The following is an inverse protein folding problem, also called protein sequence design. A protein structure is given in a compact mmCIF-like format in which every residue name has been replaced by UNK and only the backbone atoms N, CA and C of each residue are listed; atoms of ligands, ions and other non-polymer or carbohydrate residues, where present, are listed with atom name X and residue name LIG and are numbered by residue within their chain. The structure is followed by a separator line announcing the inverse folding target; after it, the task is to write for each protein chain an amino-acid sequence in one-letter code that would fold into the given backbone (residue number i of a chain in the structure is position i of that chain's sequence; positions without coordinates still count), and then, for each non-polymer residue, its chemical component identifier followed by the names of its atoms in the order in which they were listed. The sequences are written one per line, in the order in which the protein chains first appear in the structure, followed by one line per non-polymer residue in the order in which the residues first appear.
data_IF_082729290536
#
_entry.id   IF_082729290536
#
_cell.length_a   1.000
_cell.length_b   1.000
_cell.length_c   1.000
_cell.angle_alpha   90.00
_cell.angle_beta   90.00
_cell.angle_gamma   90.00
#
_symmetry.space_group_name_H-M   'P 1'
#
loop_
_entity.id
_entity.type
_entity.pdbx_description
1 polymer ?
#
# COMPACT_ATOMS: atom_id res chain seq x y z
N UNK A 1 -0.08 16.71 -31.06
CA UNK A 1 0.10 15.92 -30.34
C UNK A 1 -1.03 15.37 -29.85
N UNK A 2 -0.83 13.92 -29.87
CA UNK A 2 -2.27 12.82 -29.70
C UNK A 2 -2.59 12.90 -27.97
N UNK A 3 -3.31 13.50 -27.66
CA UNK A 3 -3.50 13.32 -26.10
C UNK A 3 -4.51 11.71 -25.81
N UNK A 4 -3.44 10.81 -25.24
CA UNK A 4 -3.94 9.68 -25.24
C UNK A 4 -4.95 9.64 -23.92
N UNK A 5 -6.30 9.16 -23.75
CA UNK A 5 -6.99 9.32 -22.80
C UNK A 5 -7.12 8.00 -21.91
N UNK A 6 -7.06 8.13 -20.90
CA UNK A 6 -6.49 6.88 -20.06
C UNK A 6 -8.05 6.17 -20.23
N UNK A 7 -7.49 4.72 -20.25
CA UNK A 7 -8.63 3.65 -20.62
C UNK A 7 -9.40 3.64 -19.27
N UNK A 8 -10.63 3.43 -19.37
CA UNK A 8 -11.87 2.99 -19.48
C UNK A 8 -11.86 1.75 -18.43
N UNK A 9 -12.93 1.89 -17.19
CA UNK A 9 -12.97 0.59 -16.46
C UNK A 9 -13.39 -0.93 -17.06
N UNK A 10 -14.58 -0.86 -18.40
CA UNK A 10 -14.65 -1.80 -18.97
C UNK A 10 -13.58 -2.14 -19.75
N UNK A 11 -12.54 -2.04 -20.77
CA UNK A 11 -11.55 -1.90 -21.41
C UNK A 11 -10.50 -2.35 -20.19
N UNK A 12 -9.96 -2.37 -19.34
CA UNK A 12 -9.41 -2.57 -18.31
C UNK A 12 -10.26 -4.33 -18.22
N UNK A 13 -11.39 -4.32 -17.82
CA UNK A 13 -11.85 -5.45 -17.26
C UNK A 13 -12.06 -6.73 -18.72
N UNK A 14 -11.82 -6.37 -20.02
CA UNK A 14 -11.32 -6.76 -20.50
C UNK A 14 -10.43 -7.57 -21.08
N UNK A 15 -9.68 -6.55 -20.29
CA UNK A 15 -8.00 -7.12 -20.57
C UNK A 15 -7.57 -7.93 -19.49
N UNK A 16 -8.19 -7.92 -18.45
CA UNK A 16 -8.51 -9.15 -17.61
C UNK A 16 -9.20 -10.22 -17.76
N UNK A 17 -9.95 -10.00 -18.31
CA UNK A 17 -10.76 -11.29 -18.80
C UNK A 17 -9.69 -12.09 -19.96
N UNK A 18 -9.39 -11.17 -21.08
CA UNK A 18 -8.44 -11.81 -21.93
C UNK A 18 -7.04 -12.82 -21.25
N UNK A 19 -6.25 -11.75 -19.96
CA UNK A 19 -5.34 -12.60 -19.78
C UNK A 19 -5.71 -13.65 -18.80
N UNK A 20 -7.22 -13.77 -18.44
CA UNK A 20 -7.53 -15.20 -17.82
C UNK A 20 -7.59 -15.63 -18.85
N UNK A 21 -8.38 -15.82 -20.12
CA UNK A 21 -8.60 -16.83 -21.26
C UNK A 21 -7.09 -17.54 -22.14
N UNK A 22 -5.91 -16.48 -21.81
CA UNK A 22 -4.85 -16.94 -21.85
C UNK A 22 -4.04 -17.67 -20.95
N UNK A 23 -4.00 -17.67 -19.40
CA UNK A 23 -3.89 -18.69 -18.60
C UNK A 23 -4.67 -19.83 -18.62
N UNK A 24 -5.76 -19.76 -18.96
CA UNK A 24 -6.80 -21.31 -19.09
C UNK A 24 -5.90 -21.96 -20.39
N UNK A 25 -6.30 -21.30 -21.33
CA UNK A 25 -5.62 -21.96 -22.71
C UNK A 25 -3.95 -22.46 -22.76
N UNK A 26 -3.22 -22.15 -21.72
CA UNK A 26 -1.69 -22.33 -22.05
C UNK A 26 -1.44 -22.86 -20.61
N UNK A 27 -1.84 -23.97 -20.20
CA UNK A 27 -1.70 -24.63 -18.90
C UNK A 27 -0.35 -24.82 -18.18
N UNK A 28 0.69 -25.32 -19.54
CA UNK A 28 2.17 -25.43 -19.16
C UNK A 28 2.78 -23.97 -18.76
N UNK A 29 1.83 -22.77 -18.92
CA UNK A 29 2.98 -21.65 -17.90
C UNK A 29 2.26 -21.79 -16.73
N UNK A 30 3.66 -21.62 -16.17
CA UNK A 30 3.93 -21.38 -14.69
C UNK A 30 2.96 -20.08 -14.18
N UNK A 31 2.31 -20.31 -12.90
CA UNK A 31 1.67 -19.30 -12.71
C UNK A 31 2.31 -18.72 -11.11
N UNK A 32 2.83 -18.80 -10.89
CA UNK A 32 4.34 -18.26 -9.87
C UNK A 32 4.05 -16.55 -9.47
N UNK A 33 3.30 -16.25 -10.76
CA UNK A 33 3.28 -14.25 -10.30
C UNK A 33 2.27 -13.94 -10.57
N UNK A 34 1.25 -14.40 -11.14
CA UNK A 34 -0.34 -14.11 -10.69
C UNK A 34 -1.01 -14.10 -9.72
N UNK A 35 -0.66 -14.97 -8.40
CA UNK A 35 -0.96 -14.26 -7.28
C UNK A 35 -1.32 -12.90 -6.70
N UNK A 36 -0.39 -11.71 -6.57
CA UNK A 36 -0.57 -10.65 -6.64
C UNK A 36 -0.24 -9.72 -7.09
N UNK A 37 -1.11 -8.92 -7.56
CA UNK A 37 -1.83 -7.82 -8.83
C UNK A 37 -1.38 -6.33 -8.08
N UNK A 38 -0.05 -6.01 -8.18
CA UNK A 38 -0.81 -4.02 -7.82
C UNK A 38 -1.32 -2.92 -8.91
N UNK A 39 -3.12 -3.03 -8.52
CA UNK A 39 -4.17 -2.72 -9.49
C UNK A 39 -3.84 -1.47 -9.35
N UNK A 40 -4.11 -1.25 -7.73
CA UNK A 40 -4.76 0.34 -7.70
C UNK A 40 -3.60 1.34 -6.86
N UNK A 41 -3.30 2.34 -7.10
CA UNK A 41 -2.66 3.66 -6.47
C UNK A 41 -3.50 4.60 -5.55
N UNK A 42 -4.37 4.41 -4.65
CA UNK A 42 -5.06 5.20 -4.77
C UNK A 42 -3.93 7.01 -3.79
N UNK A 43 -4.46 7.42 -4.32
CA UNK A 43 -4.42 9.76 -3.93
C UNK A 43 -4.26 9.87 -2.86
N UNK A 44 -5.75 9.25 -2.19
CA UNK A 44 -5.74 9.31 -0.80
C UNK A 44 -6.78 8.68 -0.04
N UNK A 45 -6.85 8.87 1.28
CA UNK A 45 -7.87 8.02 2.50
C UNK A 45 -9.24 7.64 1.52
N UNK A 46 -9.63 8.43 0.95
CA UNK A 46 -10.96 7.80 0.76
C UNK A 46 -10.97 7.73 -0.73
N UNK A 47 -10.28 7.48 -1.33
CA UNK A 47 -9.66 6.81 -2.71
C UNK A 47 -9.72 4.86 -2.71
N UNK A 48 -8.72 4.89 -1.01
CA UNK A 48 -7.78 3.73 -0.46
C UNK A 48 -9.76 3.23 -0.05
N UNK A 49 -10.36 4.01 0.77
CA UNK A 49 -11.65 3.16 1.31
C UNK A 49 -12.80 2.74 0.10
N UNK A 50 -12.64 3.36 -0.93
CA UNK A 50 -13.42 3.22 -2.13
C UNK A 50 -13.26 1.46 -2.94
N UNK A 51 -11.99 1.44 -2.86
CA UNK A 51 -11.29 -0.12 -3.31
C UNK A 51 -11.98 -0.68 -2.25
N UNK A 52 -11.66 -0.52 -0.78
CA UNK A 52 -11.48 -1.43 0.26
C UNK A 52 -13.25 -1.98 -0.27
N UNK A 53 -14.07 -0.84 -0.41
CA UNK A 53 -16.10 -1.14 -0.21
C UNK A 53 -16.12 -2.22 -1.50
N UNK A 54 -15.50 -1.38 -2.86
CA UNK A 54 -15.89 -2.49 -4.30
C UNK A 54 -15.74 -3.75 -4.19
N UNK A 55 -13.88 -3.82 -2.79
CA UNK A 55 -13.58 -5.56 -3.09
C UNK A 55 -14.55 -6.45 -1.96
N UNK A 56 -14.85 -5.84 -0.82
CA UNK A 56 -16.09 -6.42 0.11
C UNK A 56 -17.49 -6.86 -0.92
N UNK A 57 -17.80 -5.79 -1.62
CA UNK A 57 -18.89 -5.77 -2.34
C UNK A 57 -19.21 -6.99 -3.54
N UNK A 58 -17.46 -7.58 -3.59
CA UNK A 58 -17.27 -8.68 -4.71
C UNK A 58 -17.12 -9.49 -4.17
N UNK A 59 -16.84 -9.75 -2.78
CA UNK A 59 -16.82 -10.54 -1.66
C UNK A 59 -15.27 -11.03 -1.89
N UNK A 60 -14.36 -10.23 -1.68
CA UNK A 60 -13.13 -10.41 -1.35
C UNK A 60 -12.95 -10.50 0.24
N UNK A 61 -11.41 -11.27 0.39
CA UNK A 61 -11.10 -11.20 1.75
C UNK A 61 -10.25 -9.86 1.77
N UNK A 62 -10.11 -8.93 3.01
CA UNK A 62 -9.32 -7.99 3.07
C UNK A 62 -8.57 -7.86 3.99
N UNK A 63 -7.04 -8.01 3.59
CA UNK A 63 -6.16 -8.26 4.10
C UNK A 63 -5.68 -6.77 4.15
N UNK A 64 -4.65 -6.37 5.51
CA UNK A 64 -4.37 -4.80 5.47
C UNK A 64 -2.46 -5.43 5.90
N UNK A 65 -1.57 -4.92 4.93
CA UNK A 65 -0.13 -4.97 4.96
C UNK A 65 0.48 -3.63 5.04
N UNK A 66 0.87 -3.52 6.20
CA UNK A 66 2.08 -2.15 6.86
C UNK A 66 3.43 -2.75 7.43
N UNK A 67 3.79 -1.35 6.77
CA UNK A 67 5.53 -1.26 6.47
C UNK A 67 5.59 0.24 6.83
N UNK A 68 6.97 0.03 7.29
CA UNK A 68 7.25 1.67 7.85
C UNK A 68 6.93 2.60 6.70
N UNK A 69 6.76 2.74 5.66
CA UNK A 69 6.33 3.76 4.42
C UNK A 69 5.15 3.09 3.73
N UNK A 70 4.76 2.41 4.14
CA UNK A 70 3.12 1.59 3.45
C UNK A 70 2.46 1.22 4.37
N UNK A 71 1.23 1.35 3.81
CA UNK A 71 -0.25 0.75 4.39
C UNK A 71 -1.26 0.34 2.99
N UNK A 72 -0.64 -1.07 2.77
CA UNK A 72 -0.99 -1.56 1.34
C UNK A 72 -2.42 -1.80 2.03
N UNK A 73 -3.32 -1.97 1.18
CA UNK A 73 -4.80 -3.30 1.13
C UNK A 73 -4.55 -4.20 -0.01
N UNK A 74 -4.63 -5.78 1.01
CA UNK A 74 -4.89 -6.40 -0.21
C UNK A 74 -5.87 -7.42 -0.34
N UNK A 75 -6.51 -7.26 -1.49
CA UNK A 75 -7.93 -7.66 -1.93
C UNK A 75 -7.74 -8.93 -2.27
N UNK A 76 -8.20 -10.20 -1.71
CA UNK A 76 -7.96 -12.15 -1.88
C UNK A 76 -9.16 -12.16 -2.35
N UNK A 77 -9.31 -12.85 -4.18
CA UNK A 77 -10.69 -13.45 -4.22
C UNK A 77 -10.00 -14.64 -4.88
N UNK A 78 -10.43 -15.71 -3.93
CA UNK A 78 -9.37 -17.25 -3.92
C UNK A 78 -8.01 -17.08 -3.79
N UNK A 79 -7.59 -17.88 -4.78
CA UNK A 79 -6.19 -17.46 -5.08
C UNK A 79 -5.39 -16.72 -5.20
N UNK A 80 -5.89 -15.45 -6.20
CA UNK A 80 -5.61 -14.61 -6.68
C UNK A 80 -5.39 -13.26 -5.71
N UNK A 81 -4.52 -12.18 -5.46
CA UNK A 81 -5.02 -11.07 -4.85
C UNK A 81 -4.71 -9.90 -5.65
N UNK A 82 -5.34 -9.08 -5.45
CA UNK A 82 -4.67 -7.57 -5.99
C UNK A 82 -4.50 -6.63 -4.68
N UNK A 83 -3.62 -5.38 -4.89
CA UNK A 83 -2.80 -4.59 -4.25
C UNK A 83 -3.69 -3.15 -4.34
N UNK A 84 -3.95 -2.32 -3.25
CA UNK A 84 -3.93 -0.97 -3.38
C UNK A 84 -2.98 -0.40 -2.61
N UNK A 85 -1.70 0.13 -3.33
CA UNK A 85 -0.40 0.90 -2.50
C UNK A 85 -0.64 2.06 -2.23
N UNK A 86 -0.59 2.20 -0.86
CA UNK A 86 -1.09 3.62 -0.20
C UNK A 86 0.52 4.03 0.93
N UNK A 87 0.79 5.07 1.11
CA UNK A 87 1.69 5.64 1.37
C UNK A 87 0.96 5.63 3.21
N UNK A 88 1.81 5.25 4.55
CA UNK A 88 1.71 5.05 5.24
C UNK A 88 1.27 6.31 5.94
N UNK A 89 1.75 7.56 5.59
CA UNK A 89 1.12 9.19 6.00
C UNK A 89 -0.18 9.29 5.58
N UNK A 90 -0.46 8.53 4.45
CA UNK A 90 -2.16 8.49 3.87
C UNK A 90 -3.14 8.03 4.54
N UNK A 91 -3.12 6.93 5.72
CA UNK A 91 -3.93 6.65 6.40
C UNK A 91 -3.45 6.48 7.39
N UNK A 92 -2.28 6.73 8.17
CA UNK A 92 -1.89 6.92 9.52
C UNK A 92 -1.14 8.21 9.99
N UNK A 93 -1.55 8.33 11.28
CA UNK A 93 -0.62 9.90 11.55
C UNK A 93 0.32 9.40 12.43
N UNK A 94 1.49 10.12 11.85
CA UNK A 94 2.93 10.00 12.86
C UNK A 94 2.57 10.78 14.11
N UNK A 95 2.95 9.96 14.93
CA UNK A 95 2.89 10.95 16.24
C UNK A 95 3.85 10.66 17.16
N UNK A 96 4.42 11.62 17.60
CA UNK A 96 5.87 11.78 18.15
C UNK A 96 5.29 11.60 20.13
N UNK A 97 5.79 10.57 20.22
CA UNK A 97 5.69 9.75 22.03
C UNK A 97 6.43 10.08 22.91
N UNK A 98 7.81 10.16 22.35
CA UNK A 98 8.93 10.58 23.18
C UNK A 98 9.97 11.38 22.47
N UNK A 99 11.35 11.77 23.21
CA UNK A 99 12.79 11.83 22.41
C UNK A 99 13.74 11.41 23.56
N UNK A 100 14.47 11.08 22.71
CA UNK A 100 15.50 10.05 23.50
C UNK A 100 16.78 10.75 22.86
N UNK A 101 17.72 11.27 23.48
CA UNK A 101 19.08 11.60 23.41
C UNK A 101 20.22 10.43 22.33
N UNK A 102 20.68 11.01 21.24
CA UNK A 102 21.59 9.38 20.86
C UNK A 102 22.81 10.41 20.83
N UNK A 103 24.15 9.93 20.53
CA UNK A 103 25.22 10.20 20.18
C UNK A 103 25.35 10.04 18.83
N UNK A 104 25.42 10.92 17.53
CA UNK A 104 25.47 10.80 16.29
C UNK A 104 26.95 11.82 15.56
N UNK A 105 28.07 11.46 14.85
CA UNK A 105 28.50 12.30 14.34
C UNK A 105 28.53 13.59 14.01
N UNK A 106 28.84 14.66 14.09
CA UNK A 106 28.82 16.09 13.96
C UNK A 106 28.94 16.16 12.66
N UNK A 107 27.72 16.62 12.01
CA UNK A 107 27.21 17.35 10.54
C UNK A 107 28.26 18.36 10.33
N UNK A 108 28.67 18.79 11.29
CA UNK A 108 29.20 20.49 10.45
C UNK A 108 31.27 19.40 10.49
N UNK A 109 31.65 18.62 10.81
CA UNK A 109 33.21 17.90 10.78
C UNK A 109 33.15 17.20 9.96
N UNK A 110 34.00 17.37 8.31
CA UNK A 110 33.90 16.19 7.61
C UNK A 110 35.61 15.50 7.47
N UNK A 111 36.37 14.79 7.15
CA UNK A 111 37.27 13.81 7.85
C UNK A 111 38.94 14.46 8.44
N UNK A 112 39.50 13.55 9.18
CA UNK A 112 39.89 12.37 9.26
C UNK A 112 39.32 11.67 10.23
N UNK A 113 38.73 12.23 11.55
CA UNK A 113 37.56 11.90 12.70
C UNK A 113 36.57 12.87 12.49
N UNK A 114 35.30 11.90 12.49
CA UNK A 114 34.38 13.03 12.65
C UNK A 114 33.71 12.66 14.59
N UNK A 115 33.87 13.79 15.32
CA UNK A 115 33.56 13.67 16.77
C UNK A 115 32.15 13.20 16.95
N UNK A 116 31.32 12.85 17.73
CA UNK A 116 30.06 12.35 18.19
C UNK A 116 29.16 13.19 18.87
N UNK A 117 28.65 13.63 18.60
CA UNK A 117 27.68 15.02 19.51
C UNK A 117 26.19 14.63 19.87
N UNK A 118 25.54 15.06 21.07
CA UNK A 118 24.75 14.49 21.19
C UNK A 118 23.37 15.11 21.10
N UNK A 119 22.53 14.19 19.97
CA UNK A 119 21.28 14.61 19.36
C UNK A 119 20.03 14.50 20.04
N UNK A 120 19.19 15.33 20.61
CA UNK A 120 18.21 14.85 20.78
C UNK A 120 17.17 14.49 19.52
N UNK A 121 16.27 13.15 19.45
CA UNK A 121 15.90 12.54 18.21
C UNK A 121 14.35 11.92 18.50
N UNK A 122 13.27 12.32 17.95
CA UNK A 122 12.16 11.85 18.01
C UNK A 122 11.65 10.37 17.96
N UNK A 123 11.02 9.83 19.36
CA UNK A 123 10.46 8.45 18.70
C UNK A 123 9.06 9.03 18.88
N UNK A 124 8.68 8.30 17.39
CA UNK A 124 7.83 8.18 16.72
C UNK A 124 6.70 7.01 16.30
N UNK A 125 5.74 6.90 16.97
CA UNK A 125 4.07 5.85 16.49
C UNK A 125 3.78 6.67 15.27
N UNK A 126 3.05 5.47 14.58
CA UNK A 126 2.19 5.40 13.67
C UNK A 126 0.38 5.16 14.33
N UNK A 127 -0.33 6.20 14.17
CA UNK A 127 -1.68 6.09 14.85
C UNK A 127 -2.44 5.84 13.30
N UNK A 128 -2.82 4.40 13.31
CA UNK A 128 -4.17 4.12 12.40
C UNK A 128 -5.30 4.10 12.67
N UNK A 129 -6.13 5.25 11.86
CA UNK A 129 -7.55 5.10 11.75
C UNK A 129 -8.18 3.94 11.56
N UNK A 130 -9.39 2.86 12.01
CA UNK A 130 -9.72 2.43 11.24
C UNK A 130 -10.43 2.52 9.56
N UNK A 131 -9.60 1.95 8.77
CA UNK A 131 -9.82 2.19 7.35
C UNK A 131 -11.58 1.65 7.02
N UNK A 132 -12.23 1.49 8.11
CA UNK A 132 -13.88 1.31 7.76
C UNK A 132 -13.94 1.20 9.39
N UNK A 133 -15.27 1.85 9.33
CA UNK A 133 -15.97 1.28 10.80
C UNK A 133 -16.23 0.14 10.54
N UNK A 134 -16.59 -1.05 11.52
CA UNK A 134 -16.86 -1.74 11.82
C UNK A 134 -18.48 -1.81 11.42
N UNK A 135 -19.42 -2.75 10.98
CA UNK A 135 -20.69 -2.45 11.24
C UNK A 135 -21.42 -2.32 12.34
N UNK A 136 -22.29 -1.28 12.77
CA UNK A 136 -22.52 -1.23 14.17
C UNK A 136 -23.34 -2.78 14.31
N UNK A 137 -22.76 -2.84 15.66
CA UNK A 137 -23.64 -4.38 15.75
C UNK A 137 -25.03 -3.94 16.12
N UNK A 138 -25.98 -3.58 15.19
CA UNK A 138 -27.55 -3.86 15.81
C UNK A 138 -27.96 -4.99 17.29
#
# INVERSE_FOLDING_TARGET
MTTTSKPTAAEYAAGLRQLADMIETNPDIRTAYLERMHVWCPRDREELQRVVRAGLAAGAHVDKEYSDHAANVVLRFGPVAAMALAGRSMVCERVVVGTRTVRVPDPAYVPPETPTVEQTVEITEWRCNPLMTEPAAH
#
